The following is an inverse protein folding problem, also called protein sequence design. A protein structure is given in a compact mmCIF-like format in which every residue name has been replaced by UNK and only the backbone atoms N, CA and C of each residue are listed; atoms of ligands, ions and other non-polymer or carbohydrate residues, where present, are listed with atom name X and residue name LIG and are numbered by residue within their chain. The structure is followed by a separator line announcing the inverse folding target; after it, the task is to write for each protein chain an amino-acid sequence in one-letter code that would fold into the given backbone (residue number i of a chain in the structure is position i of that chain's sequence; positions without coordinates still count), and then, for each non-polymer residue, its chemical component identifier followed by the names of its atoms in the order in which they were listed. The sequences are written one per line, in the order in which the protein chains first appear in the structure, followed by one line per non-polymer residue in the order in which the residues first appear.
data_IF_211154990037
#
_entry.id   IF_211154990037
#
_cell.length_a   1.000
_cell.length_b   1.000
_cell.length_c   1.000
_cell.angle_alpha   90.00
_cell.angle_beta   90.00
_cell.angle_gamma   90.00
#
_symmetry.space_group_name_H-M   'P 1'
#
loop_
_entity.id
_entity.type
_entity.pdbx_description
1 polymer ?
#
# COMPACT_ATOMS: atom_id res chain seq x y z
N UNK A 1 3.63 1.68 -6.45
CA UNK A 1 4.16 2.11 -7.54
C UNK A 1 4.84 2.83 -8.16
N UNK A 2 4.90 3.95 -7.92
CA UNK A 2 5.39 5.00 -8.72
C UNK A 2 7.30 5.24 -8.14
N UNK A 3 7.33 4.77 -6.60
CA UNK A 3 8.68 4.22 -6.47
C UNK A 3 9.34 3.36 -7.19
N UNK A 4 8.39 1.53 -7.10
CA UNK A 4 8.71 0.51 -7.72
C UNK A 4 9.50 1.31 -9.42
N UNK A 5 8.80 1.67 -10.00
CA UNK A 5 8.77 2.27 -11.76
C UNK A 5 9.86 3.38 -11.61
N UNK A 6 10.43 4.18 -10.80
CA UNK A 6 11.79 4.87 -10.53
C UNK A 6 12.86 4.10 -10.65
N UNK A 7 12.79 3.18 -9.43
CA UNK A 7 14.22 2.51 -8.68
C UNK A 7 14.02 1.17 -8.92
N UNK A 8 13.65 0.43 -9.83
CA UNK A 8 12.81 -0.80 -10.52
C UNK A 8 13.37 -1.50 -9.43
N UNK A 9 13.17 -1.27 -7.68
CA UNK A 9 13.04 -2.44 -6.62
C UNK A 9 11.90 -1.98 -5.57
N UNK A 10 11.01 -3.17 -5.13
CA UNK A 10 10.08 -3.26 -4.44
C UNK A 10 10.02 -1.71 -3.31
N UNK A 11 9.06 -1.06 -3.38
CA UNK A 11 8.52 -0.39 -2.31
C UNK A 11 7.78 -0.74 -0.76
N UNK A 12 8.51 -0.48 0.50
CA UNK A 12 8.03 -1.01 1.54
C UNK A 12 7.05 0.13 2.22
N UNK A 13 6.19 -0.68 3.12
CA UNK A 13 5.74 0.67 3.94
C UNK A 13 6.09 0.62 5.09
N UNK A 14 6.73 1.30 5.70
CA UNK A 14 7.31 1.87 7.50
C UNK A 14 6.22 2.45 8.27
N UNK A 15 4.81 2.11 8.50
CA UNK A 15 3.37 2.38 8.67
C UNK A 15 3.72 2.00 10.43
N UNK A 16 3.41 3.13 10.97
CA UNK A 16 4.07 2.74 12.79
C UNK A 16 1.86 2.37 12.92
N UNK A 17 0.93 2.53 12.31
CA UNK A 17 -0.09 1.97 12.86
C UNK A 17 -0.46 0.30 12.41
N UNK A 18 0.71 -0.03 11.08
CA UNK A 18 0.11 -1.56 11.10
C UNK A 18 1.87 -2.47 12.18
N UNK A 19 2.94 -1.33 12.21
CA UNK A 19 4.10 -2.27 12.85
C UNK A 19 4.44 -1.12 14.09
N UNK A 20 5.06 -2.60 15.10
CA UNK A 20 5.69 -1.75 16.32
C UNK A 20 7.13 -1.45 16.13
N UNK A 21 8.04 -0.54 16.88
CA UNK A 21 9.14 -0.09 16.26
C UNK A 21 10.04 -0.77 15.64
N UNK A 22 10.14 -2.07 17.31
CA UNK A 22 10.83 -3.49 16.60
C UNK A 22 10.94 -4.17 15.14
N UNK A 23 9.69 -3.93 14.93
CA UNK A 23 9.43 -4.94 13.98
C UNK A 23 9.95 -4.14 12.72
N UNK A 24 9.55 -2.88 12.85
CA UNK A 24 9.68 -1.86 11.52
C UNK A 24 11.38 -1.51 11.34
N UNK A 25 12.14 -1.56 12.92
CA UNK A 25 13.58 -1.60 12.34
C UNK A 25 14.17 -2.75 11.85
N UNK A 26 13.63 -4.09 11.79
CA UNK A 26 13.83 -5.24 11.64
C UNK A 26 13.91 -5.05 9.63
N UNK A 27 12.30 -4.61 9.90
CA UNK A 27 11.96 -4.05 8.10
C UNK A 27 13.31 -3.27 7.57
N UNK A 28 13.29 -2.40 8.05
CA UNK A 28 14.14 -1.67 7.44
C UNK A 28 15.11 -1.60 7.18
N UNK A 29 15.83 -2.78 7.98
CA UNK A 29 16.98 -2.98 8.19
C UNK A 29 17.47 -4.31 7.11
N UNK A 30 16.70 -5.03 7.17
CA UNK A 30 15.97 -6.07 6.09
C UNK A 30 16.36 -5.45 4.66
N UNK A 31 15.39 -4.54 4.11
CA UNK A 31 15.13 -4.44 2.89
C UNK A 31 16.30 -3.59 2.37
N UNK A 32 16.98 -2.37 3.30
CA UNK A 32 18.28 -1.69 2.90
C UNK A 32 19.70 -2.55 2.59
N UNK A 33 19.72 -3.79 3.29
CA UNK A 33 20.68 -4.39 3.10
C UNK A 33 21.73 -4.58 1.75
N UNK A 34 20.77 -4.52 0.51
CA UNK A 34 20.95 -4.53 -0.86
C UNK A 34 21.37 -3.32 -1.39
N UNK A 35 21.06 -1.58 -0.39
CA UNK A 35 20.89 -0.70 -1.15
C UNK A 35 21.86 0.45 -0.33
N UNK A 36 22.46 1.09 -0.91
CA UNK A 36 23.61 2.14 -0.05
C UNK A 36 23.13 3.04 0.64
N UNK A 37 21.49 3.17 0.57
CA UNK A 37 21.10 4.40 0.66
C UNK A 37 19.51 3.99 0.99
N UNK A 38 18.70 3.78 2.36
CA UNK A 38 17.13 4.13 2.24
C UNK A 38 16.49 5.12 2.47
N UNK A 39 15.47 5.46 1.48
CA UNK A 39 14.91 6.98 1.46
C UNK A 39 13.54 6.42 1.83
N UNK A 40 13.27 7.05 2.93
CA UNK A 40 11.71 6.80 3.29
C UNK A 40 10.87 8.17 3.10
N UNK A 41 9.62 8.24 2.20
CA UNK A 41 8.94 8.72 2.18
C UNK A 41 7.81 9.15 3.05
N UNK A 42 7.61 10.53 3.59
CA UNK A 42 6.65 10.66 4.58
C UNK A 42 5.25 11.67 3.98
N UNK A 43 4.23 10.09 4.05
CA UNK A 43 3.01 10.58 3.04
C UNK A 43 2.25 11.51 3.54
N UNK A 44 2.17 11.86 4.44
CA UNK A 44 1.32 12.82 5.01
C UNK A 44 2.00 14.07 6.09
N UNK A 45 1.79 15.19 6.34
CA UNK A 45 2.43 16.73 7.39
C UNK A 45 3.06 15.39 8.17
N UNK A 46 4.23 16.00 8.58
CA UNK A 46 5.55 15.33 9.23
C UNK A 46 5.03 14.72 10.58
N UNK A 47 4.04 15.66 11.42
CA UNK A 47 3.52 15.34 12.48
C UNK A 47 1.88 15.15 12.05
N UNK A 48 1.19 14.51 11.19
CA UNK A 48 -0.39 14.56 10.95
C UNK A 48 -0.05 12.82 11.28
N UNK A 49 -0.66 12.41 12.22
CA UNK A 49 -0.81 10.96 13.08
C UNK A 49 -2.55 10.71 12.99
N UNK A 50 -2.20 9.88 13.94
CA UNK A 50 -4.04 8.57 14.27
C UNK A 50 -4.69 10.39 15.03
N UNK A 51 -5.52 10.75 14.70
CA UNK A 51 -6.66 11.94 14.83
C UNK A 51 -5.73 13.41 15.15
N UNK A 52 -5.70 13.93 16.37
CA UNK A 52 -5.29 15.32 16.76
C UNK A 52 -3.30 14.87 17.49
N UNK A 53 -3.16 13.70 17.13
CA UNK A 53 -2.06 13.46 17.75
C UNK A 53 -0.80 12.97 16.76
N UNK A 54 0.32 13.05 17.00
CA UNK A 54 1.79 12.95 16.27
C UNK A 54 1.62 11.29 15.78
N UNK A 55 1.25 10.26 16.63
CA UNK A 55 1.13 8.64 16.73
C UNK A 55 0.67 8.22 14.93
N UNK A 56 1.10 7.70 14.86
CA UNK A 56 1.45 6.72 13.30
C UNK A 56 1.96 7.88 12.28
N UNK A 57 2.49 9.33 12.75
CA UNK A 57 2.72 10.23 11.64
C UNK A 57 4.84 9.81 11.30
N UNK A 58 5.09 10.47 10.15
CA UNK A 58 6.15 10.59 9.68
C UNK A 58 7.73 11.02 11.24
N UNK A 59 6.62 11.99 11.79
CA UNK A 59 7.27 12.32 13.29
C UNK A 59 7.96 11.05 13.90
N UNK A 60 7.18 9.74 13.99
CA UNK A 60 7.22 8.73 15.15
C UNK A 60 7.92 7.77 14.19
N UNK A 61 7.76 7.39 13.09
CA UNK A 61 8.89 6.69 11.95
C UNK A 61 10.23 7.73 12.25
N UNK A 62 10.61 8.79 12.07
CA UNK A 62 12.01 9.17 12.22
C UNK A 62 12.56 9.08 13.30
N UNK A 63 11.55 9.28 14.70
CA UNK A 63 12.06 8.63 16.26
C UNK A 63 12.48 7.26 16.07
N UNK A 64 11.76 6.33 16.23
CA UNK A 64 11.99 4.67 15.87
C UNK A 64 12.93 4.29 15.57
N UNK A 65 13.21 4.87 14.00
CA UNK A 65 14.40 4.84 13.17
C UNK A 65 15.39 5.09 13.61
N UNK A 66 15.57 6.35 14.36
CA UNK A 66 16.66 7.48 15.16
C UNK A 66 17.28 8.09 13.62
N UNK A 67 16.31 8.11 12.44
CA UNK A 67 17.04 8.54 11.13
C UNK A 67 16.90 10.11 10.93
N UNK A 68 17.56 11.12 10.52
CA UNK A 68 17.19 12.37 10.36
C UNK A 68 15.97 12.51 9.26
N UNK A 69 15.72 13.84 9.49
CA UNK A 69 14.49 14.05 8.93
C UNK A 69 14.92 15.31 7.84
N UNK A 70 14.22 15.41 6.53
CA UNK A 70 14.45 16.47 5.74
C UNK A 70 13.11 16.90 5.07
N UNK A 71 12.43 17.97 5.75
CA UNK A 71 11.20 18.86 5.70
C UNK A 71 11.14 19.24 4.01
N UNK A 72 10.38 18.79 3.31
CA UNK A 72 10.25 19.43 2.38
C UNK A 72 8.97 20.44 1.92
N UNK A 73 9.30 22.11 2.14
CA UNK A 73 8.60 23.51 2.35
C UNK A 73 8.25 23.91 0.84
N UNK A 74 7.04 24.10 0.53
CA UNK A 74 6.22 25.02 -0.80
C UNK A 74 6.39 26.13 0.14
N UNK A 75 7.07 27.60 -0.52
CA UNK A 75 7.25 28.73 -0.20
C UNK A 75 5.97 29.68 -0.91
N UNK A 76 5.74 29.23 -1.87
CA UNK A 76 5.05 29.79 -3.04
C UNK A 76 4.10 30.85 -2.35
N UNK A 77 4.55 31.98 -3.06
CA UNK A 77 3.35 33.30 -2.54
C UNK A 77 3.65 34.07 -0.92
N UNK A 78 4.90 33.11 -0.03
CA UNK A 78 5.31 33.99 1.00
C UNK A 78 6.70 34.48 0.91
N UNK A 79 6.70 35.61 1.98
CA UNK A 79 7.67 35.97 2.00
C UNK A 79 8.70 35.28 3.06
N UNK A 80 9.04 36.41 3.91
CA UNK A 80 9.58 35.99 5.34
C UNK A 80 9.21 34.60 5.77
N UNK A 81 7.79 35.11 6.09
CA UNK A 81 7.00 34.28 6.93
C UNK A 81 7.43 32.45 6.57
N UNK A 82 7.80 32.51 5.75
CA UNK A 82 8.17 30.81 5.65
C UNK A 82 9.29 30.32 6.18
N UNK A 83 9.80 30.96 7.19
CA UNK A 83 10.45 30.56 8.06
C UNK A 83 9.70 30.93 9.59
N UNK A 84 8.74 31.65 9.33
CA UNK A 84 7.84 31.08 10.91
C UNK A 84 6.97 29.56 10.53
N UNK A 85 6.84 29.59 9.45
CA UNK A 85 6.77 27.65 9.27
C UNK A 85 7.61 26.63 10.02
N UNK A 86 9.06 26.93 9.18
CA UNK A 86 9.77 25.69 9.31
C UNK A 86 10.16 25.94 11.15
N UNK A 87 10.17 27.70 11.89
CA UNK A 87 10.85 27.01 13.23
C UNK A 87 9.14 26.35 13.95
N UNK A 88 8.10 27.06 13.61
CA UNK A 88 6.93 25.82 14.26
C UNK A 88 6.69 24.64 14.01
N UNK A 89 7.42 24.05 12.75
CA UNK A 89 7.81 22.75 12.55
C UNK A 89 8.97 22.21 13.84
N UNK A 90 10.01 23.12 13.94
CA UNK A 90 11.16 22.46 14.57
C UNK A 90 10.62 22.82 16.43
N UNK A 91 9.58 23.43 16.58
CA UNK A 91 9.03 23.95 17.97
C UNK A 91 7.90 23.05 18.34
N UNK A 92 7.04 22.80 17.60
CA UNK A 92 6.17 21.77 17.98
C UNK A 92 6.82 20.23 18.82
N UNK A 93 7.12 19.52 18.41
CA UNK A 93 7.72 18.50 19.33
C UNK A 93 9.04 18.76 19.42
N UNK A 94 9.21 18.51 20.62
CA UNK A 94 10.34 18.45 21.80
C UNK A 94 11.39 17.37 20.85
N UNK A 95 12.95 17.47 20.70
CA UNK A 95 13.49 16.56 20.24
C UNK A 95 13.50 15.94 18.40
N UNK A 96 12.55 16.30 17.90
CA UNK A 96 11.91 16.40 16.50
C UNK A 96 13.65 16.16 16.06
N UNK A 97 13.91 14.94 14.55
CA UNK A 97 15.17 14.61 13.92
C UNK A 97 15.36 15.66 12.69
N UNK A 98 14.29 17.05 12.78
CA UNK A 98 14.62 17.82 11.34
C UNK A 98 16.08 18.33 11.60
N UNK A 99 16.88 18.03 10.54
CA UNK A 99 17.65 17.88 10.24
C UNK A 99 18.06 18.95 8.77
N UNK A 100 17.09 19.76 8.71
CA UNK A 100 17.33 21.12 7.43
C UNK A 100 16.43 20.76 6.05
N UNK A 101 15.90 21.50 5.43
CA UNK A 101 14.53 22.02 4.84
C UNK A 101 14.96 21.53 3.03
N UNK A 102 14.38 21.10 2.41
CA UNK A 102 14.34 21.10 0.95
C UNK A 102 12.67 21.91 0.14
N UNK A 103 13.03 23.06 -0.42
CA UNK A 103 12.18 23.81 -1.07
C UNK A 103 11.01 23.37 -2.25
N UNK A 104 10.62 23.24 -2.19
CA UNK A 104 9.39 23.15 -3.55
C UNK A 104 8.92 23.95 -4.31
N UNK A 105 8.90 24.15 -5.63
CA UNK A 105 7.72 24.91 -6.17
C UNK A 105 8.40 26.63 -6.39
N UNK A 106 9.98 26.42 -6.23
CA UNK A 106 10.17 27.91 -5.68
C UNK A 106 10.55 28.09 -7.74
N UNK A 107 10.16 29.68 -7.23
CA UNK A 107 10.68 30.58 -8.13
C UNK A 107 12.72 30.56 -8.46
N UNK A 108 12.92 30.36 -9.71
CA UNK A 108 14.64 30.33 -9.25
C UNK A 108 14.91 31.70 -8.68
N UNK A 109 14.80 32.47 -8.95
CA UNK A 109 15.44 34.03 -8.68
C UNK A 109 15.42 34.03 -7.18
N UNK A 110 14.10 33.36 -5.93
CA UNK A 110 13.74 33.47 -5.21
C UNK A 110 14.47 32.21 -4.50
N UNK A 111 15.06 31.12 -5.00
CA UNK A 111 15.56 30.24 -4.16
C UNK A 111 16.81 30.57 -2.88
N UNK A 112 18.07 31.97 -3.23
CA UNK A 112 18.86 32.28 -2.52
C UNK A 112 17.98 33.07 -1.23
N UNK A 113 17.02 33.71 -1.15
CA UNK A 113 16.32 34.57 -0.44
C UNK A 113 15.45 33.47 0.32
N UNK A 114 15.00 32.86 0.04
CA UNK A 114 14.62 31.46 0.77
C UNK A 114 15.19 31.23 1.44
N UNK A 115 16.86 30.62 1.14
CA UNK A 115 17.68 29.74 1.59
C UNK A 115 18.30 30.69 2.83
N UNK A 116 18.74 32.14 2.89
CA UNK A 116 18.82 33.24 3.90
C UNK A 116 18.30 32.99 4.37
N UNK A 117 16.82 33.50 4.30
CA UNK A 117 15.79 33.36 5.60
C UNK A 117 16.00 32.06 6.19
N UNK A 118 15.95 30.73 5.82
CA UNK A 118 15.48 30.01 6.65
C UNK A 118 16.82 29.47 7.57
N UNK A 119 18.07 29.44 6.76
CA UNK A 119 18.79 28.98 7.27
C UNK A 119 19.77 30.28 8.73
N UNK A 120 18.97 31.15 8.54
CA UNK A 120 19.35 32.53 9.83
C UNK A 120 18.47 32.37 10.37
N UNK A 121 17.33 31.63 10.61
CA UNK A 121 16.01 31.83 11.46
C UNK A 121 16.46 30.60 11.76
N UNK A 122 16.40 29.27 11.58
CA UNK A 122 15.95 28.30 11.97
C UNK A 122 17.67 27.87 12.57
N UNK A 123 18.84 27.80 11.99
CA UNK A 123 19.93 27.09 12.21
C UNK A 123 19.97 26.01 11.40
N UNK A 124 19.34 25.30 10.56
CA UNK A 124 19.45 24.27 9.92
C UNK A 124 19.75 24.76 8.00
N UNK A 125 20.02 23.84 7.63
CA UNK A 125 20.49 23.85 6.48
C UNK A 125 19.49 23.84 5.64
N UNK A 126 18.95 24.38 4.21
CA UNK A 126 18.33 24.39 3.36
C UNK A 126 19.69 23.76 1.86
N UNK A 127 18.89 22.26 1.73
CA UNK A 127 19.53 21.31 1.04
C UNK A 127 19.80 21.68 -0.38
N UNK A 128 18.68 22.09 -0.38
CA UNK A 128 18.43 23.08 -2.49
C UNK A 128 16.71 22.99 -2.40
N UNK A 129 16.29 23.53 -3.90
CA UNK A 129 15.15 23.39 -4.08
C UNK A 129 14.80 22.65 -5.61
N UNK A 130 13.64 21.93 -5.97
CA UNK A 130 13.10 22.11 -6.80
C UNK A 130 12.27 23.33 -7.50
N UNK A 131 12.28 23.90 -8.71
CA UNK A 131 11.32 24.81 -9.43
C UNK A 131 10.16 24.23 -9.81
N UNK A 132 8.97 25.16 -9.98
CA UNK A 132 8.27 24.66 -10.64
C UNK A 132 8.31 24.33 -11.39
N UNK A 133 8.09 22.90 -11.88
CA UNK A 133 7.60 22.21 -13.42
C UNK A 133 6.56 21.84 -13.75
N UNK A 134 6.27 22.34 -15.00
CA UNK A 134 4.77 22.48 -15.27
C UNK A 134 4.00 20.91 -16.13
N UNK A 135 5.59 20.68 -16.78
CA UNK A 135 5.82 19.26 -17.79
C UNK A 135 5.76 17.84 -16.95
N UNK A 136 5.91 18.21 -15.24
CA UNK A 136 6.62 16.75 -14.89
C UNK A 136 4.77 16.91 -13.68
N UNK A 137 3.83 17.45 -13.90
CA UNK A 137 2.53 17.51 -13.34
C UNK A 137 2.11 16.01 -13.67
N UNK A 138 1.98 15.12 -12.42
CA UNK A 138 1.20 13.75 -12.67
C UNK A 138 -0.48 14.37 -12.60
N UNK A 139 -1.39 13.58 -13.75
CA UNK A 139 -2.71 13.85 -13.75
C UNK A 139 -3.38 12.98 -12.26
N UNK A 140 -4.09 13.71 -11.42
CA UNK A 140 -4.57 13.26 -10.13
C UNK A 140 -5.93 12.26 -10.70
N UNK A 141 -6.71 11.60 -10.10
CA UNK A 141 -8.13 10.97 -10.18
C UNK A 141 -8.81 11.80 -8.66
N UNK A 142 -10.19 10.94 -8.85
CA UNK A 142 -11.18 11.05 -7.86
C UNK A 142 -11.04 10.38 -6.53
N UNK A 143 -10.03 8.93 -7.11
CA UNK A 143 -9.51 8.25 -6.16
C UNK A 143 -8.15 8.02 -6.35
N UNK A 144 -7.11 8.74 -6.03
CA UNK A 144 -5.78 9.32 -5.87
C UNK A 144 -5.06 9.32 -7.30
N UNK A 145 -3.83 9.24 -7.83
CA UNK A 145 -3.07 9.49 -8.29
C UNK A 145 -3.35 7.94 -9.91
N UNK A 146 -3.06 8.93 -10.95
CA UNK A 146 -2.97 7.37 -12.08
C UNK A 146 -2.12 6.75 -11.40
N UNK A 147 -1.86 5.43 -12.21
CA UNK A 147 -1.10 4.31 -11.97
C UNK A 147 0.28 4.59 -12.63
N UNK A 148 1.60 3.89 -12.28
CA UNK A 148 2.61 4.50 -13.26
C UNK A 148 2.66 3.58 -15.06
N UNK A 149 1.61 3.06 -14.70
CA UNK A 149 1.60 2.50 -16.24
C UNK A 149 1.29 3.17 -17.00
N UNK A 150 -0.27 3.75 -15.89
CA UNK A 150 -1.23 4.70 -17.10
C UNK A 150 -0.86 6.35 -17.57
N UNK A 151 0.61 6.49 -17.02
CA UNK A 151 1.19 8.34 -17.10
C UNK A 151 1.94 7.80 -18.15
N UNK A 152 1.30 8.25 -19.42
CA UNK A 152 2.25 8.57 -20.89
C UNK A 152 3.57 9.31 -20.22
N UNK A 153 4.72 9.09 -21.08
CA UNK A 153 6.27 10.03 -20.80
C UNK A 153 6.15 9.65 -19.08
N UNK A 154 6.10 8.67 -18.29
CA UNK A 154 6.79 9.13 -16.88
C UNK A 154 7.87 8.85 -16.69
N UNK A 155 8.55 8.36 -17.90
CA UNK A 155 9.99 8.41 -17.73
C UNK A 155 10.58 9.46 -18.13
N UNK A 156 9.68 10.36 -18.86
CA UNK A 156 10.78 11.84 -19.37
C UNK A 156 10.43 12.56 -18.28
N UNK A 157 9.53 12.63 -17.67
CA UNK A 157 9.23 13.59 -16.47
C UNK A 157 10.30 12.97 -15.50
N UNK A 158 10.45 11.48 -15.17
CA UNK A 158 11.36 11.25 -14.13
C UNK A 158 12.91 11.39 -14.13
N UNK A 159 12.75 11.81 -15.58
CA UNK A 159 14.29 12.22 -16.49
C UNK A 159 14.55 13.54 -15.97
N UNK A 160 13.50 14.19 -16.74
CA UNK A 160 13.35 15.97 -16.35
C UNK A 160 13.99 16.32 -14.80
N UNK A 161 12.83 15.58 -14.18
CA UNK A 161 13.03 15.69 -12.57
C UNK A 161 14.51 15.50 -11.74
N UNK A 162 14.88 14.67 -12.30
CA UNK A 162 16.02 14.10 -11.84
C UNK A 162 17.03 14.88 -12.44
N UNK A 163 17.47 15.32 -13.59
CA UNK A 163 18.24 16.21 -14.06
C UNK A 163 18.47 17.68 -13.26
N UNK A 164 17.27 18.16 -12.69
CA UNK A 164 16.66 19.30 -12.79
C UNK A 164 17.42 19.30 -11.06
N UNK A 165 16.89 18.05 -10.06
CA UNK A 165 17.65 17.90 -9.21
C UNK A 165 18.62 18.00 -9.01
N UNK A 166 19.79 17.28 -9.67
CA UNK A 166 21.14 17.32 -10.07
C UNK A 166 21.73 18.92 -9.82
N UNK A 167 21.27 19.77 -10.52
CA UNK A 167 21.25 21.12 -10.49
C UNK A 167 20.96 21.93 -9.61
N UNK A 168 19.74 21.60 -8.71
CA UNK A 168 19.67 22.68 -7.66
C UNK A 168 19.52 21.84 -5.85
N UNK A 169 19.58 20.96 -5.94
CA UNK A 169 19.59 20.24 -4.60
C UNK A 169 21.52 19.60 -5.07
N UNK A 170 21.82 19.76 -3.23
CA UNK A 170 23.31 19.61 -2.87
C UNK A 170 23.24 18.01 -2.73
N UNK A 171 23.68 17.33 -3.14
CA UNK A 171 22.67 15.55 -3.32
C UNK A 171 24.02 15.00 -2.39
N UNK A 172 25.43 15.61 -2.52
CA UNK A 172 26.58 14.94 -1.48
C UNK A 172 26.22 15.47 0.27
N UNK A 173 25.53 16.51 0.39
CA UNK A 173 25.25 17.00 1.77
C UNK A 173 24.14 15.86 2.36
N UNK A 174 23.02 15.80 1.16
CA UNK A 174 22.30 14.48 1.99
C UNK A 174 22.34 13.61 1.75
N UNK A 175 23.53 12.75 1.08
CA UNK A 175 24.19 11.85 1.62
C UNK A 175 24.92 11.64 2.91
N UNK A 176 26.00 12.87 3.03
CA UNK A 176 26.40 13.14 4.18
C UNK A 176 25.28 12.91 5.45
N UNK A 177 24.30 13.27 5.43
CA UNK A 177 23.27 13.55 6.51
C UNK A 177 22.58 11.69 6.57
N UNK A 178 22.25 11.53 5.40
CA UNK A 178 22.22 9.94 5.43
C UNK A 178 23.26 9.10 6.52
N UNK A 179 24.16 9.32 6.05
CA UNK A 179 25.51 8.68 6.90
C UNK A 179 25.44 8.63 8.46
N UNK A 180 24.33 9.97 8.80
CA UNK A 180 24.57 10.45 10.27
C UNK A 180 23.64 8.90 11.05
N UNK A 181 22.82 8.50 10.18
CA UNK A 181 21.35 8.12 11.05
C UNK A 181 22.22 6.64 11.76
N UNK A 182 22.15 6.28 12.37
CA UNK A 182 22.63 4.69 13.54
C UNK A 182 22.51 3.85 12.60
N UNK A 183 23.55 2.78 12.87
CA UNK A 183 23.52 1.24 11.80
C UNK A 183 22.04 0.66 12.31
N UNK A 184 21.02 0.15 11.66
CA UNK A 184 20.33 -0.95 12.21
C UNK A 184 20.84 -2.19 12.25
N UNK A 185 20.17 -3.00 13.71
CA UNK A 185 20.57 -4.30 13.61
C UNK A 185 20.27 -5.20 12.51
N UNK A 186 21.08 -5.68 11.91
CA UNK A 186 20.16 -6.67 10.68
C UNK A 186 19.79 -7.52 11.22
N UNK A 187 18.50 -8.34 10.63
CA UNK A 187 17.86 -9.42 11.16
C UNK A 187 18.23 -10.46 10.45
N UNK A 188 18.53 -11.79 11.37
CA UNK A 188 19.02 -12.88 11.10
C UNK A 188 17.71 -13.39 10.12
N UNK A 189 17.74 -13.35 9.00
CA UNK A 189 16.74 -13.54 8.03
C UNK A 189 16.80 -15.14 7.62
N UNK A 190 15.59 -15.76 7.81
CA UNK A 190 15.68 -17.53 7.74
C UNK A 190 15.49 -17.68 6.05
N UNK A 191 16.69 -18.14 6.05
CA UNK A 191 16.63 -18.89 4.11
C UNK A 191 15.64 -19.09 3.96
N UNK A 192 14.73 -18.63 2.76
CA UNK A 192 13.57 -18.61 2.03
C UNK A 192 13.16 -20.28 1.59
N UNK A 193 11.97 -20.77 2.41
CA UNK A 193 11.98 -22.07 2.42
C UNK A 193 11.76 -22.67 0.90
N UNK A 194 11.66 -24.19 0.45
CA UNK A 194 11.62 -24.09 -0.67
C UNK A 194 9.91 -24.19 -0.88
N UNK A 195 9.41 -23.67 -2.16
CA UNK A 195 8.03 -23.36 -2.61
C UNK A 195 7.26 -24.86 -1.96
N UNK A 196 5.85 -24.67 -1.66
CA UNK A 196 5.27 -25.81 -1.09
C UNK A 196 4.11 -26.12 -1.40
N UNK A 197 3.55 -24.74 -2.13
CA UNK A 197 2.54 -24.82 -2.59
C UNK A 197 2.34 -23.68 -3.82
N UNK A 198 1.43 -23.50 -4.97
CA UNK A 198 1.22 -22.59 -5.83
C UNK A 198 0.20 -21.52 -5.77
N UNK A 199 0.92 -20.32 -5.30
CA UNK A 199 -0.42 -19.35 -5.45
C UNK A 199 -1.03 -18.40 -6.20
N UNK A 200 -1.90 -18.55 -7.07
CA UNK A 200 -2.26 -17.07 -8.03
C UNK A 200 -2.29 -15.53 -7.74
N UNK A 201 -1.85 -14.89 -8.25
CA UNK A 201 -1.95 -13.30 -7.95
C UNK A 201 -2.23 -12.70 -8.93
N UNK A 202 -3.68 -11.90 -8.29
CA UNK A 202 -3.93 -11.40 -10.09
C UNK A 202 -3.41 -10.29 -9.76
N UNK A 203 -2.96 -9.89 -11.56
CA UNK A 203 -2.15 -8.29 -11.44
C UNK A 203 -2.25 -7.99 -12.79
N UNK A 204 -2.50 -7.10 -13.21
CA UNK A 204 -2.76 -6.07 -14.17
C UNK A 204 -3.69 -4.72 -13.72
N UNK A 205 -3.80 -3.92 -14.72
CA UNK A 205 -4.70 -2.93 -14.61
C UNK A 205 -5.85 -2.31 -13.38
N UNK A 206 -6.23 -3.64 -13.45
CA UNK A 206 -7.79 -3.75 -12.63
C UNK A 206 -7.31 -4.13 -11.06
N UNK A 207 -5.90 -4.85 -10.70
CA UNK A 207 -6.18 -5.63 -9.89
C UNK A 207 -4.24 -5.39 -9.41
N UNK A 208 -3.90 -3.85 -8.70
CA UNK A 208 -1.87 -3.23 -9.12
C UNK A 208 -2.04 -3.37 -7.48
N UNK A 209 -3.32 -3.26 -6.38
CA UNK A 209 -2.53 -2.77 -4.94
C UNK A 209 -2.21 -4.08 -4.58
N UNK A 210 -1.11 -4.06 -3.65
CA UNK A 210 -0.23 -5.41 -3.19
C UNK A 210 1.02 -4.37 -2.07
N UNK A 211 0.67 -5.03 -0.89
CA UNK A 211 1.82 -4.56 -0.01
C UNK A 211 3.07 -5.63 -0.54
N UNK A 212 4.34 -5.41 -0.82
CA UNK A 212 5.46 -5.91 -0.94
C UNK A 212 5.73 -7.29 -0.09
N UNK A 213 5.39 -6.67 1.23
CA UNK A 213 5.32 -7.43 2.72
C UNK A 213 4.49 -8.53 2.59
N UNK A 214 3.12 -8.38 2.07
CA UNK A 214 2.59 -9.41 2.49
C UNK A 214 2.95 -10.46 1.41
N UNK A 215 3.14 -9.87 0.06
CA UNK A 215 3.73 -11.11 -1.30
C UNK A 215 4.82 -11.75 -0.22
N UNK A 216 5.66 -11.29 0.18
CA UNK A 216 7.38 -11.70 0.80
C UNK A 216 6.91 -12.44 2.09
N UNK A 217 5.74 -12.25 2.87
CA UNK A 217 5.36 -12.42 3.62
C UNK A 217 5.03 -14.26 3.28
N UNK A 218 3.93 -14.33 2.63
CA UNK A 218 3.34 -15.56 1.80
C UNK A 218 4.79 -16.34 0.89
N UNK A 219 5.57 -16.16 0.29
CA UNK A 219 6.62 -16.24 0.18
C UNK A 219 7.36 -16.92 1.19
N UNK A 220 7.52 -16.68 2.47
CA UNK A 220 8.19 -16.95 3.59
C UNK A 220 7.60 -18.59 4.25
N UNK A 221 6.07 -18.24 3.98
CA UNK A 221 5.33 -19.35 4.20
C UNK A 221 5.54 -20.38 2.93
N UNK A 222 6.15 -20.65 1.97
CA UNK A 222 6.46 -21.33 1.29
C UNK A 222 5.19 -21.32 -0.24
N UNK A 223 4.81 -19.83 -0.49
CA UNK A 223 4.30 -19.48 -2.06
C UNK A 223 5.07 -19.72 -3.08
N UNK A 224 4.79 -20.37 -4.29
CA UNK A 224 5.14 -20.17 -5.30
C UNK A 224 4.21 -18.99 -5.57
N UNK A 225 4.86 -17.92 -6.30
CA UNK A 225 3.57 -16.77 -6.67
C UNK A 225 3.37 -16.85 -8.56
N UNK A 226 2.41 -17.16 -8.64
CA UNK A 226 2.15 -17.22 -10.22
C UNK A 226 1.10 -15.79 -10.70
N UNK A 227 1.86 -14.96 -11.07
CA UNK A 227 0.95 -14.16 -11.80
C UNK A 227 -0.19 -14.14 -12.84
N UNK A 228 -1.18 -13.37 -12.75
CA UNK A 228 -2.07 -13.80 -14.22
C UNK A 228 -3.05 -12.52 -13.87
N UNK A 229 -3.49 -12.54 -15.05
CA UNK A 229 -4.29 -11.06 -15.99
C UNK A 229 -5.75 -11.19 -15.73
N UNK A 230 -7.11 -10.96 -14.86
CA UNK A 230 -8.12 -11.13 -14.98
C UNK A 230 -8.99 -10.34 -16.52
N UNK A 231 -7.59 -9.40 -16.63
CA UNK A 231 -8.60 -8.39 -17.91
C UNK A 231 -8.25 -9.55 -19.53
N UNK A 232 -7.08 -10.10 -19.30
CA UNK A 232 -6.83 -10.82 -20.75
C UNK A 232 -6.45 -11.96 -20.98
N UNK A 233 -6.20 -12.94 -19.54
CA UNK A 233 -5.97 -14.27 -19.66
C UNK A 233 -7.61 -14.82 -19.86
N UNK A 234 -7.73 -16.09 -20.29
CA UNK A 234 -9.06 -16.59 -20.74
C UNK A 234 -8.95 -17.80 -19.41
N UNK A 235 -8.12 -18.43 -18.62
CA UNK A 235 -8.19 -19.41 -17.67
C UNK A 235 -7.54 -18.82 -16.58
N UNK A 236 -8.01 -19.43 -15.66
CA UNK A 236 -6.41 -19.14 -14.32
C UNK A 236 -5.13 -20.27 -14.59
N UNK A 237 -3.98 -20.20 -14.17
CA UNK A 237 -3.15 -20.58 -14.57
C UNK A 237 -3.74 -22.09 -13.62
N UNK A 238 -2.72 -23.02 -14.54
CA UNK A 238 -2.83 -24.35 -13.89
C UNK A 238 -2.05 -24.74 -12.20
N UNK A 239 -2.91 -25.95 -12.00
CA UNK A 239 -2.66 -26.37 -10.66
C UNK A 239 -1.99 -25.70 -9.34
N UNK A 240 -3.04 -24.46 -9.32
CA UNK A 240 -3.04 -23.50 -8.41
C UNK A 240 -3.47 -24.17 -6.97
N UNK A 241 -3.14 -23.63 -5.84
CA UNK A 241 -3.33 -24.29 -4.53
C UNK A 241 -4.14 -22.92 -4.07
N UNK A 242 -4.08 -21.99 -4.20
CA UNK A 242 -5.07 -20.90 -3.51
C UNK A 242 -5.27 -19.23 -4.31
N UNK A 243 -5.96 -18.87 -4.33
CA UNK A 243 -5.98 -17.40 -4.97
C UNK A 243 -5.98 -16.16 -4.06
N UNK A 244 -5.14 -15.12 -4.58
CA UNK A 244 -5.16 -13.92 -3.62
C UNK A 244 -5.37 -12.64 -4.95
N UNK A 245 -6.67 -12.10 -4.40
CA UNK A 245 -7.43 -10.79 -5.43
C UNK A 245 -7.14 -9.59 -4.72
N UNK A 246 -5.67 -8.82 -5.23
CA UNK A 246 -5.82 -7.84 -4.26
C UNK A 246 -6.71 -6.63 -5.15
N UNK A 247 -6.39 -4.95 -4.51
CA UNK A 247 -6.65 -4.40 -4.74
C UNK A 247 -6.84 -3.39 -5.76
N UNK A 248 -7.39 -2.34 -6.41
CA UNK A 248 -7.14 -1.62 -7.49
C UNK A 248 -8.17 -1.02 -8.36
N UNK A 249 -8.24 -0.95 -9.65
CA UNK A 249 -9.52 -0.14 -9.85
C UNK A 249 -10.04 -0.42 -11.20
N UNK A 250 -10.74 -2.14 -10.70
CA UNK A 250 -11.82 -3.00 -11.27
C UNK A 250 -12.75 -2.12 -11.92
N UNK A 251 -13.36 -1.07 -11.13
CA UNK A 251 -14.32 -0.28 -12.24
C UNK A 251 -14.83 0.32 -13.16
N UNK A 252 -13.08 0.83 -13.26
CA UNK A 252 -12.61 1.62 -14.70
C UNK A 252 -12.36 0.44 -15.59
N UNK A 253 -12.53 -0.83 -15.53
CA UNK A 253 -12.65 -1.88 -16.50
C UNK A 253 -13.44 -2.83 -16.19
N UNK A 254 -14.67 -2.56 -16.07
CA UNK A 254 -15.93 -3.34 -16.01
C UNK A 254 -16.75 -4.33 -16.99
N UNK A 255 -16.29 -3.05 -18.41
CA UNK A 255 -16.76 -4.07 -19.57
C UNK A 255 -16.13 -5.23 -19.89
N UNK A 256 -14.73 -4.79 -19.45
CA UNK A 256 -13.75 -6.12 -20.19
C UNK A 256 -13.68 -6.78 -18.97
N UNK A 257 -13.27 -6.94 -17.57
CA UNK A 257 -13.77 -8.15 -16.95
C UNK A 257 -15.57 -8.55 -17.03
N UNK A 258 -16.31 -8.35 -17.17
CA UNK A 258 -17.54 -8.55 -17.59
C UNK A 258 -17.93 -9.29 -18.25
N UNK A 259 -17.21 -8.92 -19.23
CA UNK A 259 -16.58 -9.78 -21.02
C UNK A 259 -16.32 -10.85 -21.01
N UNK A 260 -15.12 -10.70 -20.21
CA UNK A 260 -14.09 -12.65 -19.76
C UNK A 260 -14.83 -13.11 -19.51
N UNK A 261 -16.13 -13.92 -20.32
CA UNK A 261 -16.68 -14.99 -19.39
C UNK A 261 -15.73 -16.40 -19.39
N UNK A 262 -14.52 -16.56 -20.02
CA UNK A 262 -13.88 -17.86 -19.99
C UNK A 262 -13.39 -17.40 -19.14
N UNK A 263 -12.45 -16.66 -18.50
CA UNK A 263 -11.77 -16.18 -17.14
C UNK A 263 -12.91 -16.37 -15.63
N UNK A 264 -14.27 -15.88 -16.29
CA UNK A 264 -15.18 -16.32 -15.09
C UNK A 264 -15.64 -17.17 -14.51
N UNK A 265 -15.42 -17.85 -15.80
CA UNK A 265 -16.36 -19.57 -15.48
C UNK A 265 -15.06 -20.57 -14.94
N UNK A 266 -13.86 -20.33 -15.36
CA UNK A 266 -11.95 -20.78 -14.59
C UNK A 266 -12.49 -20.60 -13.37
N UNK A 267 -12.66 -19.62 -13.10
CA UNK A 267 -12.15 -18.94 -11.50
C UNK A 267 -13.75 -19.46 -10.87
N UNK A 268 -14.86 -19.74 -11.32
CA UNK A 268 -16.24 -20.54 -10.49
C UNK A 268 -15.98 -21.83 -10.49
N UNK A 269 -15.19 -22.65 -11.52
CA UNK A 269 -15.07 -23.85 -11.65
C UNK A 269 -14.06 -24.18 -10.72
N UNK A 270 -12.92 -23.11 -10.08
CA UNK A 270 -11.81 -23.09 -9.21
C UNK A 270 -12.47 -23.40 -7.51
N UNK A 271 -13.39 -22.15 -7.57
CA UNK A 271 -14.26 -21.90 -6.64
C UNK A 271 -15.09 -23.12 -6.12
N UNK A 272 -16.03 -23.73 -6.89
CA UNK A 272 -16.80 -24.93 -6.61
C UNK A 272 -15.99 -26.18 -5.99
N UNK A 273 -14.70 -25.98 -6.55
CA UNK A 273 -13.50 -27.29 -6.40
C UNK A 273 -13.11 -26.83 -4.87
N UNK A 274 -13.54 -25.82 -4.27
CA UNK A 274 -12.89 -25.29 -2.73
C UNK A 274 -11.77 -24.72 -2.88
N UNK A 275 -11.18 -24.24 -3.98
CA UNK A 275 -9.80 -23.05 -3.91
C UNK A 275 -9.58 -22.46 -2.93
N UNK A 276 -8.90 -22.17 -2.09
CA UNK A 276 -8.91 -20.98 -1.23
C UNK A 276 -8.95 -19.67 -1.76
N UNK A 277 -9.76 -18.57 -1.27
CA UNK A 277 -9.61 -17.49 -2.74
C UNK A 277 -9.65 -16.75 -1.18
N UNK A 278 -8.87 -15.54 -1.26
CA UNK A 278 -8.33 -14.30 -0.44
C UNK A 278 -8.53 -13.33 -1.36
N UNK A 279 -9.80 -12.31 -1.07
CA UNK A 279 -9.64 -11.17 -1.59
C UNK A 279 -9.87 -9.60 -0.77
N UNK A 280 -9.52 -8.71 -1.45
CA UNK A 280 -9.32 -7.34 -1.19
C UNK A 280 -9.81 -6.34 -1.86
N UNK A 281 -10.77 -5.69 -1.24
CA UNK A 281 -11.57 -4.47 -1.86
C UNK A 281 -11.39 -4.24 -3.62
N UNK A 282 -10.81 -4.20 -4.66
CA UNK A 282 -11.27 -4.38 -6.14
C UNK A 282 -11.53 -6.17 -6.15
N UNK A 283 -10.66 -6.76 -5.49
CA UNK A 283 -10.94 -8.25 -5.81
C UNK A 283 -11.84 -8.59 -4.88
N UNK A 284 -12.62 -8.28 -3.79
CA UNK A 284 -13.86 -8.66 -3.19
C UNK A 284 -15.09 -8.14 -4.09
N UNK A 285 -14.69 -6.98 -5.05
CA UNK A 285 -15.80 -6.46 -5.48
C UNK A 285 -15.91 -7.16 -7.04
N UNK A 286 -15.12 -8.12 -7.65
CA UNK A 286 -15.14 -8.83 -8.54
C UNK A 286 -15.62 -9.73 -8.37
N UNK A 287 -15.47 -10.51 -7.44
CA UNK A 287 -16.18 -11.92 -6.82
C UNK A 287 -17.78 -11.77 -6.45
N UNK A 288 -18.30 -10.53 -6.57
CA UNK A 288 -19.69 -10.58 -6.06
C UNK A 288 -20.51 -10.84 -7.34
N UNK A 289 -21.75 -10.36 -7.31
CA UNK A 289 -22.46 -10.69 -8.21
C UNK A 289 -22.24 -9.92 -9.27
N UNK A 290 -22.18 -8.29 -9.32
CA UNK A 290 -22.15 -7.60 -9.81
C UNK A 290 -21.46 -5.88 -9.43
N UNK A 291 -21.39 -5.65 -10.14
CA UNK A 291 -20.93 -3.97 -10.13
C UNK A 291 -21.76 -3.17 -10.71
N UNK A 292 -22.22 -1.96 -10.01
CA UNK A 292 -23.03 -0.78 -10.30
C UNK A 292 -22.19 0.35 -10.72
N UNK A 293 -21.94 0.76 -11.77
CA UNK A 293 -21.07 1.81 -11.93
C UNK A 293 -22.13 3.06 -11.74
N UNK A 294 -21.52 4.34 -11.45
CA UNK A 294 -21.69 5.43 -11.10
C UNK A 294 -22.73 6.12 -12.49
N UNK A 295 -23.60 5.42 -13.54
CA UNK A 295 -24.48 6.07 -14.41
C UNK A 295 -25.48 5.36 -14.22
N UNK A 296 -24.91 4.23 -13.39
CA UNK A 296 -26.59 3.26 -12.74
C UNK A 296 -26.49 1.34 -13.84
N UNK A 297 -24.90 1.73 -14.67
CA UNK A 297 -25.42 0.62 -15.86
C UNK A 297 -24.37 -1.15 -14.79
N UNK A 298 -25.18 -1.71 -14.47
CA UNK A 298 -24.89 -3.02 -14.05
C UNK A 298 -23.81 -3.86 -15.25
N UNK A 299 -22.86 -4.45 -14.32
CA UNK A 299 -22.16 -5.11 -14.87
C UNK A 299 -21.90 -6.57 -14.31
N UNK A 300 -22.53 -8.02 -14.72
CA UNK A 300 -21.64 -8.98 -14.17
C UNK A 300 -20.52 -9.32 -13.85
N UNK A 301 -20.31 -9.84 -12.53
CA UNK A 301 -18.54 -10.31 -12.12
C UNK A 301 -19.02 -12.09 -11.91
N UNK A 302 -18.36 -12.49 -11.03
CA UNK A 302 -17.59 -13.70 -10.89
C UNK A 302 -19.15 -13.79 -9.85
N UNK A 303 -19.97 -13.81 -9.24
CA UNK A 303 -20.85 -13.89 -9.01
C UNK A 303 -21.05 -15.33 -7.37
N UNK A 304 -19.40 -15.40 -7.07
CA UNK A 304 -19.07 -16.53 -5.79
C UNK A 304 -19.23 -15.77 -4.41
N UNK A 305 -19.76 -13.88 -4.32
CA UNK A 305 -20.17 -13.84 -2.88
C UNK A 305 -21.46 -13.07 -3.30
N UNK A 306 -22.22 -13.37 -2.43
CA UNK A 306 -24.15 -12.27 -2.55
C UNK A 306 -23.40 -10.90 -2.22
N UNK A 307 -24.03 -10.19 -2.97
CA UNK A 307 -24.29 -8.84 -3.00
C UNK A 307 -23.84 -8.00 -4.27
N UNK A 308 -24.30 -7.28 -4.27
CA UNK A 308 -24.13 -6.24 -5.47
C UNK A 308 -23.25 -4.92 -5.14
N UNK A 309 -22.18 -4.63 -5.69
CA UNK A 309 -21.57 -3.23 -4.97
C UNK A 309 -21.98 -2.21 -5.98
N UNK A 310 -22.30 -1.08 -5.60
CA UNK A 310 -22.27 0.38 -6.30
C UNK A 310 -21.39 1.10 -6.06
N UNK A 311 -21.19 1.76 -7.46
CA UNK A 311 -19.53 2.76 -7.05
C UNK A 311 -20.31 4.34 -6.91
N UNK A 312 -19.67 4.68 -5.64
CA UNK A 312 -20.02 5.87 -5.14
C UNK A 312 -19.20 7.06 -5.56
N UNK A 313 -20.08 8.73 -5.50
CA UNK A 313 -19.30 9.51 -5.72
C UNK A 313 -18.51 10.23 -4.45
N UNK A 314 -18.64 9.41 -3.51
CA UNK A 314 -18.16 9.89 -2.22
C UNK A 314 -17.33 8.37 -1.28
N UNK A 315 -16.55 8.92 -0.42
CA UNK A 315 -15.41 7.92 -0.02
C UNK A 315 -16.54 7.29 1.24
N UNK A 316 -16.87 6.42 0.46
CA UNK A 316 -17.60 5.10 1.48
C UNK A 316 -16.72 4.99 2.98
N UNK A 317 -15.67 4.75 3.01
CA UNK A 317 -14.36 4.41 4.07
C UNK A 317 -13.00 4.88 4.14
N UNK A 318 -12.85 5.76 4.70
CA UNK A 318 -10.62 5.71 4.69
C UNK A 318 -10.72 5.96 5.93
N UNK A 319 -9.34 5.32 6.02
CA UNK A 319 -7.99 5.40 6.98
C UNK A 319 -8.01 3.99 7.54
N UNK A 320 -7.06 4.35 8.72
CA UNK A 320 -6.67 2.84 9.76
C UNK A 320 -7.96 2.34 10.27
N UNK A 321 -8.15 0.81 10.09
CA UNK A 321 -8.85 -0.05 11.19
C UNK A 321 -8.33 -1.53 11.73
N UNK A 322 -8.92 -1.51 12.80
CA UNK A 322 -8.44 -2.66 13.88
C UNK A 322 -9.40 -3.61 13.50
N UNK A 323 -9.53 -5.04 12.75
CA UNK A 323 -10.14 -6.06 12.76
C UNK A 323 -10.01 -7.21 13.72
N UNK A 324 -11.39 -7.53 14.05
CA UNK A 324 -11.81 -9.00 15.06
C UNK A 324 -12.18 -9.90 14.55
N UNK A 325 -11.91 -10.98 14.36
CA UNK A 325 -12.52 -11.97 14.10
C UNK A 325 -13.30 -12.55 14.90
N UNK A 326 -15.01 -12.62 14.20
CA UNK A 326 -15.93 -12.75 14.85
C UNK A 326 -16.03 -14.52 15.02
N UNK A 327 -15.19 -15.46 13.95
CA UNK A 327 -15.33 -16.64 13.56
C UNK A 327 -14.32 -17.41 13.01
N UNK A 328 -13.92 -18.13 13.27
CA UNK A 328 -12.81 -19.05 12.26
C UNK A 328 -13.28 -18.51 11.11
N UNK A 329 -12.03 -18.05 10.26
CA UNK A 329 -11.99 -17.98 8.82
C UNK A 329 -10.82 -18.82 8.37
N UNK A 330 -10.96 -18.40 6.49
CA UNK A 330 -10.03 -18.93 5.98
C UNK A 330 -7.99 -18.22 6.57
N UNK A 331 -7.98 -17.10 6.88
CA UNK A 331 -7.04 -16.39 7.00
C UNK A 331 -6.90 -16.09 8.95
N UNK A 332 -7.73 -16.08 9.73
CA UNK A 332 -8.07 -16.19 11.12
C UNK A 332 -8.49 -16.47 12.01
N UNK A 333 -8.02 -17.72 13.23
CA UNK A 333 -9.04 -17.98 14.33
C UNK A 333 -9.88 -17.06 14.67
N UNK A 334 -11.14 -17.22 15.67
CA UNK A 334 -11.64 -16.13 16.41
C UNK A 334 -11.06 -15.45 17.26
N UNK A 335 -11.24 -14.40 17.15
CA UNK A 335 -10.74 -13.27 18.49
C UNK A 335 -9.38 -13.01 17.91
N UNK A 336 -8.57 -13.04 16.83
CA UNK A 336 -7.38 -12.82 16.15
C UNK A 336 -7.68 -11.34 15.81
N UNK A 337 -6.64 -10.38 15.96
CA UNK A 337 -6.77 -8.69 15.77
C UNK A 337 -5.97 -8.67 14.50
N UNK A 338 -5.96 -7.92 13.37
CA UNK A 338 -5.47 -7.53 12.33
C UNK A 338 -5.43 -6.23 12.28
N UNK A 339 -4.51 -5.59 12.24
CA UNK A 339 -4.33 -4.43 10.96
C UNK A 339 -4.59 -3.89 9.46
N UNK A 340 -5.87 -3.19 9.17
CA UNK A 340 -5.80 -3.15 8.07
C UNK A 340 -6.05 -1.38 7.44
N UNK A 341 -6.06 -0.94 6.39
CA UNK A 341 -6.45 0.35 6.23
C UNK A 341 -7.35 -0.29 5.03
N UNK A 342 -8.94 0.93 5.17
CA UNK A 342 -10.06 0.99 3.97
C UNK A 342 -9.73 1.71 3.43
N UNK A 343 -10.40 1.85 2.14
CA UNK A 343 -10.07 3.12 1.22
C UNK A 343 -10.82 2.94 0.02
N UNK A 344 -12.35 3.10 0.06
CA UNK A 344 -13.20 3.05 -1.04
C UNK A 344 -13.92 3.69 -1.10
N UNK A 345 -14.71 4.18 -2.72
CA UNK A 345 -16.09 4.60 -2.47
C UNK A 345 -16.86 4.27 -3.17
N UNK A 346 -16.85 2.58 -3.61
CA UNK A 346 -17.95 1.48 -3.47
C UNK A 346 -18.50 1.16 -2.37
N UNK A 347 -19.96 0.55 -2.23
CA UNK A 347 -20.22 0.22 -1.14
C UNK A 347 -20.90 -1.05 -1.95
N UNK A 348 -21.29 -2.45 -0.67
CA UNK A 348 -22.13 -3.38 -1.23
C UNK A 348 -23.37 -3.62 -0.35
N UNK A 349 -24.07 -4.37 -1.27
CA UNK A 349 -25.50 -5.12 -0.46
C UNK A 349 -24.96 -6.11 0.68
N UNK A 350 -24.24 -6.70 0.50
CA UNK A 350 -23.59 -7.85 1.46
C UNK A 350 -21.93 -7.16 1.50
N UNK A 351 -21.96 -6.38 3.43
CA UNK A 351 -20.37 -6.72 3.14
C UNK A 351 -19.70 -7.91 4.66
N UNK A 352 -20.88 -8.64 4.80
CA UNK A 352 -20.17 -9.60 5.48
C UNK A 352 -20.51 -9.44 7.25
N UNK A 353 -19.96 -10.27 8.11
CA UNK A 353 -19.57 -10.32 9.50
C UNK A 353 -18.81 -11.21 10.34
N UNK A 354 -18.08 -11.85 9.21
CA UNK A 354 -16.85 -12.11 9.47
C UNK A 354 -16.10 -11.25 10.78
N UNK A 355 -15.82 -10.07 10.47
CA UNK A 355 -15.11 -9.55 11.35
C UNK A 355 -15.63 -8.34 11.99
N UNK A 356 -15.35 -8.03 13.15
CA UNK A 356 -15.88 -6.62 13.78
C UNK A 356 -14.42 -5.33 13.39
N UNK A 357 -15.04 -4.38 13.15
CA UNK A 357 -13.72 -3.57 12.71
C UNK A 357 -13.94 -2.42 13.56
N UNK A 358 -12.83 -1.53 13.68
CA UNK A 358 -12.68 -0.41 14.65
C UNK A 358 -12.19 0.64 13.80
N UNK A 359 -12.46 1.69 13.67
CA UNK A 359 -11.72 3.04 13.68
C UNK A 359 -11.15 3.42 15.09
N UNK A 360 -9.67 4.25 14.91
CA UNK A 360 -9.57 4.41 15.76
C UNK A 360 -10.30 5.75 16.76
N UNK A 361 -11.11 6.20 15.98
CA UNK A 361 -12.10 7.26 16.51
C UNK A 361 -13.40 6.52 17.55
N UNK A 362 -13.31 4.96 17.80
CA UNK A 362 -14.00 3.69 18.34
C UNK A 362 -15.34 3.46 17.55
N UNK A 363 -15.36 4.40 16.09
CA UNK A 363 -16.64 3.25 15.49
C UNK A 363 -16.40 2.48 14.66
N UNK A 364 -17.17 1.35 15.16
CA UNK A 364 -17.46 0.26 14.79
C UNK A 364 -18.22 -0.18 13.90
N UNK A 365 -18.32 -1.23 13.10
CA UNK A 365 -19.28 -2.25 11.95
C UNK A 365 -18.65 -3.03 11.98
N UNK A 366 -19.31 -4.31 11.24
CA UNK A 366 -19.18 -6.12 10.98
C UNK A 366 -19.34 -5.74 9.32
N UNK A 367 -18.22 -6.42 8.62
CA UNK A 367 -17.21 -6.62 7.71
C UNK A 367 -16.87 -7.40 7.40
N UNK A 368 -16.39 -8.01 5.93
CA UNK A 368 -15.45 -9.48 5.23
C UNK A 368 -16.88 -10.51 5.76
N UNK A 369 -17.23 -11.02 4.30
CA UNK A 369 -17.43 -12.05 3.74
C UNK A 369 -16.66 -13.46 4.04
N UNK A 370 -17.03 -14.37 4.30
CA UNK A 370 -16.61 -15.70 4.83
C UNK A 370 -17.58 -16.67 4.16
N UNK A 371 -17.13 -17.45 3.30
CA UNK A 371 -18.28 -17.90 2.51
C UNK A 371 -17.57 -19.40 1.36
N UNK A 372 -17.68 -20.65 2.70
CA UNK A 372 -16.85 -21.57 2.23
C UNK A 372 -15.10 -21.35 2.24
N UNK A 373 -14.27 -21.76 1.13
CA UNK A 373 -13.23 -21.49 1.14
C UNK A 373 -13.19 -20.06 0.84
N UNK A 374 -13.73 -19.09 0.44
CA UNK A 374 -13.51 -17.93 0.19
C UNK A 374 -13.57 -16.80 1.44
N UNK A 375 -12.22 -16.26 1.98
CA UNK A 375 -12.45 -14.89 2.59
C UNK A 375 -12.71 -13.61 1.37
N UNK A 376 -13.75 -12.20 1.90
CA UNK A 376 -13.45 -11.45 1.22
C UNK A 376 -13.81 -10.29 1.59
N UNK A 377 -13.34 -8.75 1.75
CA UNK A 377 -13.45 -7.95 2.01
C UNK A 377 -13.41 -6.41 1.54
N UNK A 378 -13.70 -4.98 2.12
CA UNK A 378 -13.07 -4.00 1.71
C UNK A 378 -11.62 -3.50 2.32
N UNK A 379 -11.51 -3.80 3.53
CA UNK A 379 -9.99 -3.42 3.70
C UNK A 379 -8.61 -4.39 3.54
N UNK A 380 -8.07 -3.35 2.91
CA UNK A 380 -6.43 -3.89 2.96
C UNK A 380 -5.55 -4.61 4.21
N UNK A 381 -5.38 -5.88 4.08
CA UNK A 381 -4.33 -6.22 4.83
C UNK A 381 -3.31 -6.02 5.19
N UNK A 382 -2.80 -5.81 6.29
CA UNK A 382 -1.21 -5.83 6.28
C UNK A 382 -0.73 -6.99 7.07
N UNK A 383 -0.22 -7.98 6.35
CA UNK A 383 0.14 -9.44 6.79
C UNK A 383 0.93 -9.27 8.36
N UNK A 384 1.85 -8.55 7.89
CA UNK A 384 3.17 -8.60 9.06
C UNK A 384 2.77 -7.63 10.00
N UNK A 385 1.62 -7.34 10.41
CA UNK A 385 0.53 -6.84 11.61
C UNK A 385 0.14 -8.30 12.15
N UNK A 386 -0.05 -9.41 11.94
CA UNK A 386 -0.75 -10.48 12.13
C UNK A 386 0.09 -11.31 11.03
N UNK A 387 1.03 -11.76 11.06
CA UNK A 387 1.89 -13.02 10.88
C UNK A 387 1.33 -14.68 10.43
N UNK A 388 0.54 -14.86 11.88
CA UNK A 388 0.03 -15.82 11.72
C UNK A 388 -1.83 -15.75 10.43
N UNK A 389 -1.92 -14.83 10.14
CA UNK A 389 -3.00 -14.95 9.23
C UNK A 389 -2.48 -15.44 7.47
N UNK A 390 -1.57 -15.21 7.61
CA UNK A 390 -0.36 -15.31 6.04
C UNK A 390 -0.14 -16.97 5.98
N UNK A 391 0.52 -17.18 7.76
CA UNK A 391 0.53 -18.60 7.63
C UNK A 391 -0.57 -19.53 7.77
N UNK A 392 -1.66 -19.44 8.44
CA UNK A 392 -3.06 -19.96 7.99
C UNK A 392 -3.89 -20.00 7.20
N UNK A 393 -3.28 -18.97 6.06
CA UNK A 393 -4.03 -18.54 4.85
C UNK A 393 -2.88 -20.21 3.78
N UNK A 394 -1.54 -19.75 4.38
CA UNK A 394 -0.94 -20.79 3.47
C UNK A 394 -0.68 -22.45 3.92
N UNK A 395 -1.35 -22.62 4.96
CA UNK A 395 -1.85 -23.91 5.48
C UNK A 395 -3.13 -24.44 5.03
N UNK A 396 -3.89 -23.74 4.49
CA UNK A 396 -5.32 -23.98 4.10
C UNK A 396 -5.09 -24.22 2.38
N UNK A 397 -3.66 -23.20 2.08
CA UNK A 397 -3.79 -23.22 0.36
C UNK A 397 -3.24 -25.12 0.50
N UNK A 398 -1.77 -25.34 1.04
CA UNK A 398 -1.45 -26.90 1.45
C UNK A 398 -2.44 -28.30 1.58
N UNK A 399 -3.18 -27.21 2.76
CA UNK A 399 -4.29 -28.91 2.72
C UNK A 399 -4.94 -29.01 1.53
N UNK A 400 -5.43 -27.79 1.15
CA UNK A 400 -5.94 -28.35 -0.50
C UNK A 400 -5.25 -28.87 -1.42
N UNK A 401 -3.84 -28.61 -1.57
CA UNK A 401 -2.76 -29.01 -2.23
C UNK A 401 -2.84 -30.88 -1.98
N UNK A 402 -2.69 -31.00 -0.93
CA UNK A 402 -2.90 -32.56 -0.34
C UNK A 402 -4.15 -33.31 -1.03
N UNK A 403 -5.18 -32.43 -0.76
CA UNK A 403 -6.69 -33.19 -1.48
C UNK A 403 -6.86 -33.36 -2.55
N UNK A 404 -6.28 -32.36 -3.61
CA UNK A 404 -6.28 -32.31 -5.55
C UNK A 404 -5.23 -33.89 -5.29
N UNK A 405 -4.20 -33.93 -4.85
CA UNK A 405 -3.01 -34.80 -5.01
C UNK A 405 -3.39 -35.68 -5.02
N UNK A 406 -4.33 -36.57 -3.87
CA UNK A 406 -4.50 -37.44 -3.36
C UNK A 406 -6.36 -38.63 -4.36
N UNK A 407 -6.40 -36.96 -5.30
CA UNK A 407 -7.91 -37.71 -5.72
C UNK A 407 -8.81 -37.81 -4.94
N UNK A 408 -9.36 -36.75 -3.89
CA UNK A 408 -10.28 -36.88 -3.45
C UNK A 408 -11.55 -35.94 -4.36
N UNK A 409 -12.52 -36.70 -4.46
CA UNK A 409 -13.41 -36.05 -5.25
C UNK A 409 -14.05 -34.63 -4.69
N UNK A 410 -14.23 -33.81 -5.07
CA UNK A 410 -14.45 -32.33 -4.22
C UNK A 410 -16.23 -32.28 -4.14
#
# INVERSE_FOLDING_TARGET
MFHEAVTHRPAYHTDPFFLQSDAMRKLVAATAQQADLALIEGAMGFYDGIGQTSEASAYTVSQWLETPAVLVVNPQKMGRSVAAICKGFLQLEPHNRIAGFLLNRVRSGMATYYQEIIERETGLPVYGYLPELLEVQLPSRHLGLYTAEEVDTLQEKIDLLGETARKTIVLERLQALAETAPPLPLPELPSMPPHSFRLGVAKDAAFCFYYAENLELLQRNGAELVFFSPLTDSALPEQLDGLYLGGGYPELYLPQLSGNHAFLESLRTAAQKQLPIFAECGGFLYLQQSIQDAQGKIFPMAGLLSGTATMGNRLCRFGYVTMTAQQDTLCAEKGAVIRAHSFHYADSTENGTAFSVQRPNGRTWLEVQQQGSILAGFPHWYFPSCPEAAQRFAEQCRRYQKRRNNGCRF
#
